data_IF_938269150813
#
_entry.id   IF_938269150813
#
_cell.length_a   1.000
_cell.length_b   1.000
_cell.length_c   1.000
_cell.angle_alpha   90.00
_cell.angle_beta   90.00
_cell.angle_gamma   90.00
#
_symmetry.space_group_name_H-M   'P 1'
#
loop_
_entity.id
_entity.type
_entity.pdbx_description
1 polymer ?
#
# COMPACT_ATOMS: atom_id res chain seq x y z
N UNK A 1 28.62 3.64 -6.21
CA UNK A 1 28.86 2.34 -5.22
C UNK A 1 27.27 1.65 -4.99
N UNK A 2 26.19 1.85 -5.94
CA UNK A 2 25.18 1.23 -5.58
C UNK A 2 24.59 0.27 -6.64
N UNK A 3 25.65 -0.24 -7.03
CA UNK A 3 25.84 -1.43 -8.44
C UNK A 3 25.41 -2.87 -7.26
N UNK A 4 24.53 -2.59 -6.82
CA UNK A 4 23.94 -4.27 -6.42
C UNK A 4 22.83 -4.96 -7.60
N UNK A 5 23.29 -5.58 -8.19
CA UNK A 5 22.23 -5.97 -9.42
C UNK A 5 20.95 -6.41 -8.43
N UNK A 6 19.81 -7.10 -8.90
CA UNK A 6 18.64 -7.49 -8.37
C UNK A 6 19.27 -8.96 -7.64
N UNK A 7 19.76 -9.59 -8.62
CA UNK A 7 20.49 -10.90 -8.66
C UNK A 7 21.69 -11.33 -7.51
N UNK A 8 22.42 -9.65 -7.14
CA UNK A 8 23.08 -10.06 -5.81
C UNK A 8 22.12 -9.75 -4.42
N UNK A 9 21.46 -9.02 -4.28
CA UNK A 9 20.22 -9.26 -3.46
C UNK A 9 19.75 -10.55 -3.17
N UNK A 10 19.25 -10.95 -4.01
CA UNK A 10 18.34 -12.88 -3.87
C UNK A 10 19.41 -13.66 -3.48
N UNK A 11 21.43 -13.48 -4.25
CA UNK A 11 21.65 -14.00 -3.83
C UNK A 11 22.15 -13.90 -2.24
N UNK A 12 22.47 -12.76 -1.40
CA UNK A 12 22.11 -12.80 0.00
C UNK A 12 20.83 -13.08 0.82
N UNK A 13 19.80 -13.29 0.42
CA UNK A 13 18.44 -13.90 1.07
C UNK A 13 18.58 -15.79 0.71
N UNK A 14 19.50 -15.85 -0.28
CA UNK A 14 19.75 -17.49 -0.16
C UNK A 14 21.11 -17.59 0.48
N UNK A 15 21.79 -17.31 0.42
CA UNK A 15 23.10 -17.22 1.20
C UNK A 15 22.66 -17.11 2.78
N UNK A 16 22.04 -16.80 3.22
CA UNK A 16 21.09 -16.05 4.53
C UNK A 16 20.30 -17.42 5.10
N UNK A 17 19.54 -17.46 4.18
CA UNK A 17 18.38 -18.56 4.55
C UNK A 17 18.85 -19.88 4.76
N UNK A 18 18.33 -20.86 5.42
CA UNK A 18 18.60 -22.38 5.49
C UNK A 18 18.93 -23.13 3.94
N UNK A 19 18.66 -22.72 3.20
CA UNK A 19 19.13 -23.27 2.04
C UNK A 19 20.87 -22.45 1.86
N UNK A 20 21.15 -21.67 2.17
CA UNK A 20 22.59 -21.16 1.82
C UNK A 20 23.10 -21.93 3.17
N UNK A 21 22.70 -23.06 4.36
CA UNK A 21 23.32 -23.90 4.68
C UNK A 21 24.34 -25.02 3.92
N UNK A 22 23.01 -25.64 3.54
CA UNK A 22 22.72 -26.89 2.62
C UNK A 22 23.88 -26.50 1.07
N UNK A 23 23.89 -25.28 0.92
CA UNK A 23 24.49 -25.07 -0.81
C UNK A 23 26.13 -25.22 0.29
N UNK A 24 26.32 -24.18 1.62
CA UNK A 24 27.70 -24.50 1.39
C UNK A 24 28.17 -25.96 1.73
N UNK A 25 27.35 -26.90 2.53
CA UNK A 25 27.95 -28.10 2.65
C UNK A 25 28.25 -28.72 1.29
N UNK A 26 27.28 -28.82 0.36
CA UNK A 26 27.72 -29.11 -1.32
C UNK A 26 28.56 -28.95 -1.95
N UNK A 27 29.21 -27.00 -1.40
CA UNK A 27 30.01 -26.61 -2.43
C UNK A 27 31.68 -26.82 -1.90
N UNK A 28 31.52 -27.41 -0.33
CA UNK A 28 32.86 -27.64 0.63
C UNK A 28 33.33 -29.13 0.44
N UNK A 29 32.62 -29.82 0.25
CA UNK A 29 32.17 -31.27 0.31
C UNK A 29 32.43 -31.65 -1.11
N UNK A 30 31.87 -31.32 -2.29
CA UNK A 30 31.80 -31.50 -3.34
C UNK A 30 32.75 -31.16 -4.71
N UNK A 31 34.27 -30.53 -4.11
CA UNK A 31 35.24 -30.24 -4.69
C UNK A 31 36.38 -30.64 -4.36
N UNK A 32 36.32 -31.26 -3.27
CA UNK A 32 37.31 -32.65 -2.65
C UNK A 32 38.47 -31.74 -1.97
N UNK A 33 37.67 -30.02 -1.48
CA UNK A 33 38.73 -29.34 -1.15
C UNK A 33 37.77 -28.34 -0.15
N UNK A 34 38.25 -29.03 1.80
CA UNK A 34 37.58 -28.12 2.39
C UNK A 34 37.99 -26.88 2.32
N UNK A 35 37.37 -25.09 2.32
CA UNK A 35 37.75 -24.73 3.07
C UNK A 35 37.01 -24.09 4.20
N UNK A 36 37.39 -23.91 5.09
CA UNK A 36 37.78 -23.75 6.48
C UNK A 36 36.60 -22.09 6.63
N UNK A 37 37.20 -21.12 6.38
CA UNK A 37 36.78 -20.01 5.80
C UNK A 37 35.36 -19.68 5.54
N UNK A 38 35.14 -20.35 3.91
CA UNK A 38 34.20 -20.33 3.46
C UNK A 38 32.77 -21.41 4.06
N UNK A 39 33.74 -22.26 4.46
CA UNK A 39 32.21 -22.75 5.42
C UNK A 39 31.56 -22.43 6.56
N UNK A 40 32.83 -21.72 7.54
CA UNK A 40 32.24 -21.09 8.83
C UNK A 40 31.38 -19.85 8.15
N UNK A 41 31.83 -19.22 7.31
CA UNK A 41 31.05 -17.94 6.64
C UNK A 41 29.49 -18.54 6.38
N UNK A 42 29.74 -19.38 5.70
CA UNK A 42 28.37 -19.78 4.85
C UNK A 42 26.75 -20.25 6.39
N UNK A 43 27.75 -21.10 7.33
CA UNK A 43 27.19 -21.57 8.35
C UNK A 43 26.49 -20.69 8.86
N UNK A 44 27.97 -19.24 9.71
CA UNK A 44 27.35 -18.26 10.22
C UNK A 44 26.19 -17.37 9.84
N UNK A 45 25.95 -17.13 8.31
CA UNK A 45 24.92 -16.56 7.49
C UNK A 45 23.77 -17.43 7.31
N UNK A 46 24.07 -18.48 7.58
CA UNK A 46 22.99 -19.76 7.62
C UNK A 46 22.08 -19.64 9.10
N UNK A 47 22.50 -19.25 9.36
CA UNK A 47 21.90 -19.34 11.33
C UNK A 47 21.56 -17.84 11.71
N UNK A 48 22.50 -17.10 10.91
CA UNK A 48 22.12 -15.47 11.31
C UNK A 48 20.83 -15.21 10.58
N UNK A 49 20.38 -15.81 9.40
CA UNK A 49 19.26 -15.28 8.73
C UNK A 49 18.32 -16.33 9.09
N UNK A 50 18.52 -17.47 9.36
CA UNK A 50 17.49 -18.41 9.77
C UNK A 50 16.80 -17.64 11.18
N UNK A 51 17.76 -17.06 11.91
CA UNK A 51 17.33 -16.58 13.55
C UNK A 51 16.42 -15.39 13.11
N UNK A 52 16.72 -14.15 11.58
CA UNK A 52 15.58 -13.03 11.00
C UNK A 52 14.76 -13.54 10.37
N UNK A 53 14.42 -15.03 10.04
CA UNK A 53 12.90 -15.74 9.43
C UNK A 53 12.06 -15.78 11.00
N UNK A 54 13.06 -16.54 11.46
CA UNK A 54 11.57 -16.99 12.87
C UNK A 54 11.84 -15.62 13.68
N UNK A 55 12.18 -14.49 13.97
CA UNK A 55 11.72 -12.97 14.43
C UNK A 55 10.46 -12.54 13.30
N UNK A 56 10.92 -12.77 12.11
CA UNK A 56 9.79 -12.42 11.14
C UNK A 56 8.33 -12.98 11.16
N UNK A 57 8.46 -14.51 11.75
CA UNK A 57 7.19 -15.64 12.45
C UNK A 57 6.67 -14.77 13.38
N UNK A 58 7.16 -14.71 14.47
CA UNK A 58 6.89 -14.11 15.42
C UNK A 58 6.64 -12.76 15.70
N UNK A 59 6.83 -11.90 14.73
CA UNK A 59 6.26 -10.62 14.40
C UNK A 59 5.01 -10.73 13.86
N UNK A 60 4.83 -11.41 12.95
CA UNK A 60 3.44 -12.05 12.20
C UNK A 60 2.60 -12.45 13.17
N UNK A 61 2.58 -13.14 13.53
CA UNK A 61 1.88 -14.02 14.97
C UNK A 61 1.29 -12.77 15.92
N UNK A 62 2.43 -11.96 16.25
CA UNK A 62 1.84 -11.08 17.43
C UNK A 62 1.62 -9.71 16.27
N UNK A 63 1.03 -9.61 14.80
CA UNK A 63 0.70 -8.32 14.40
C UNK A 63 1.33 -7.12 14.32
N UNK A 64 2.82 -8.00 14.43
CA UNK A 64 4.43 -6.48 14.51
C UNK A 64 4.37 -6.39 12.81
N UNK A 65 4.10 -7.27 12.18
CA UNK A 65 4.83 -7.36 10.66
C UNK A 65 3.85 -6.90 9.79
N UNK A 66 3.48 -6.39 8.87
CA UNK A 66 2.96 -6.04 7.57
C UNK A 66 3.29 -6.54 6.40
N UNK A 67 2.98 -7.47 5.62
CA UNK A 67 3.58 -8.33 4.59
C UNK A 67 2.99 -7.32 3.11
N UNK A 68 2.84 -8.23 2.02
CA UNK A 68 2.20 -7.12 0.68
C UNK A 68 1.05 -6.58 0.74
N UNK A 69 1.16 -5.92 -0.02
CA UNK A 69 -0.09 -4.90 -0.48
C UNK A 69 -1.11 -5.40 -0.83
N UNK A 70 -2.37 -5.43 0.18
CA UNK A 70 -3.64 -6.55 -0.18
C UNK A 70 -4.18 -6.12 -1.64
N UNK A 71 -4.37 -7.40 -2.23
CA UNK A 71 -5.33 -7.55 -3.58
C UNK A 71 -6.51 -7.14 -3.59
N UNK A 72 -7.91 -6.78 -2.83
CA UNK A 72 -8.57 -6.56 -2.51
C UNK A 72 -8.87 -4.99 -1.96
N UNK A 73 -9.93 -4.27 -2.71
CA UNK A 73 -10.18 -2.66 -1.99
C UNK A 73 -10.70 -2.87 -1.02
N UNK A 74 -11.35 -3.71 -0.46
CA UNK A 74 -11.92 -3.39 1.15
C UNK A 74 -10.57 -3.95 2.19
N UNK A 75 -9.62 -4.58 1.56
CA UNK A 75 -8.23 -4.86 2.86
C UNK A 75 -7.70 -3.57 2.52
N UNK A 76 -7.60 -2.84 1.36
CA UNK A 76 -6.63 -1.77 1.25
C UNK A 76 -6.94 -0.63 1.74
N UNK A 77 -8.43 -0.75 1.68
CA UNK A 77 -9.25 0.86 2.53
C UNK A 77 -8.93 0.69 3.78
N UNK A 78 -8.94 -0.80 4.59
CA UNK A 78 -8.96 -1.31 5.84
C UNK A 78 -7.52 -0.63 6.10
N UNK A 79 -6.41 -1.08 5.36
CA UNK A 79 -5.02 -1.25 5.84
C UNK A 79 -4.69 0.76 5.94
N UNK A 80 -5.84 1.45 4.68
CA UNK A 80 -5.22 2.44 5.09
C UNK A 80 -5.93 3.53 6.28
N UNK A 81 -6.95 3.10 6.75
CA UNK A 81 -7.56 3.59 8.05
C UNK A 81 -6.79 3.33 8.85
N UNK A 82 -6.03 2.12 9.57
CA UNK A 82 -5.13 1.92 10.24
C UNK A 82 -3.72 2.38 10.17
N UNK A 83 -3.94 3.27 8.80
CA UNK A 83 -2.17 3.37 9.05
C UNK A 83 -1.00 2.46 8.62
N UNK A 84 -1.24 0.98 8.33
CA UNK A 84 -0.85 0.02 7.88
C UNK A 84 -0.18 0.13 6.72
N UNK A 85 1.10 0.03 6.34
CA UNK A 85 1.72 -0.26 5.35
C UNK A 85 2.76 -1.27 4.59
N UNK A 86 2.65 -1.66 3.29
CA UNK A 86 3.11 -3.25 2.88
C UNK A 86 4.92 -3.24 3.45
N UNK A 87 4.84 -4.47 3.87
CA UNK A 87 6.49 -4.70 3.69
C UNK A 87 6.94 -3.66 5.52
N UNK A 88 6.49 -3.33 6.21
CA UNK A 88 6.67 -2.66 7.32
C UNK A 88 6.56 -3.43 8.87
N UNK A 89 6.95 -2.93 9.80
CA UNK A 89 7.23 -3.49 10.96
C UNK A 89 6.68 -2.36 12.04
N UNK A 90 5.73 -2.63 12.81
CA UNK A 90 5.32 -1.92 14.33
C UNK A 90 6.48 -1.26 15.01
N UNK A 91 6.80 -0.41 15.09
CA UNK A 91 8.02 0.48 16.10
C UNK A 91 7.21 1.75 17.05
N UNK A 92 6.61 1.09 18.40
CA UNK A 92 5.99 2.15 19.16
C UNK A 92 4.71 2.31 18.00
N UNK A 93 4.68 3.31 17.96
CA UNK A 93 2.67 3.50 17.82
C UNK A 93 2.98 3.87 15.95
N UNK A 94 4.07 3.25 15.54
CA UNK A 94 4.34 3.80 14.68
C UNK A 94 4.99 2.19 12.98
N UNK A 95 3.95 2.23 11.70
CA UNK A 95 4.74 1.29 10.95
C UNK A 95 5.56 1.98 9.95
N UNK A 96 6.89 1.10 10.04
CA UNK A 96 7.75 1.51 9.43
C UNK A 96 8.93 0.31 8.20
N UNK A 97 8.44 0.85 7.28
CA UNK A 97 9.26 0.35 6.15
C UNK A 97 10.63 -0.71 6.17
N UNK A 98 11.18 -1.97 6.28
CA UNK A 98 12.08 -2.48 6.51
C UNK A 98 12.57 -2.81 5.02
N UNK A 99 12.43 -2.19 4.12
CA UNK A 99 12.83 -1.92 2.94
C UNK A 99 14.50 -1.52 2.76
N UNK A 100 14.69 -0.28 3.76
CA UNK A 100 16.29 0.33 4.09
C UNK A 100 16.78 -0.79 4.71
N UNK A 101 16.51 -2.39 5.39
CA UNK A 101 17.18 -2.84 6.17
C UNK A 101 17.67 -3.83 4.89
N UNK A 102 17.91 -3.67 3.89
CA UNK A 102 18.29 -4.08 2.65
C UNK A 102 17.83 -5.69 3.42
N UNK A 103 18.49 -6.83 2.73
CA UNK A 103 18.30 -8.04 2.80
C UNK A 103 17.89 -8.60 4.31
N UNK A 104 18.22 -8.27 5.61
CA UNK A 104 18.01 -8.80 6.71
C UNK A 104 16.27 -8.02 6.54
N UNK A 105 15.92 -7.33 6.29
CA UNK A 105 14.44 -6.54 6.32
C UNK A 105 14.02 -7.71 5.44
N UNK A 106 14.15 -8.21 4.20
CA UNK A 106 13.79 -9.05 3.12
C UNK A 106 13.36 -10.47 3.91
N UNK A 107 14.73 -10.85 4.92
CA UNK A 107 14.42 -11.91 5.70
C UNK A 107 13.56 -12.28 6.94
N UNK A 108 13.15 -10.79 7.51
CA UNK A 108 11.85 -10.57 8.51
C UNK A 108 10.57 -10.84 7.24
N UNK A 109 10.23 -10.07 6.58
CA UNK A 109 9.26 -10.71 5.36
C UNK A 109 9.07 -11.99 4.74
N UNK A 110 10.33 -12.43 4.46
CA UNK A 110 9.39 -14.13 4.43
C UNK A 110 9.54 -14.74 5.39
N UNK A 111 10.16 -14.42 6.65
CA UNK A 111 9.67 -15.34 8.32
C UNK A 111 7.81 -15.22 8.34
N UNK A 112 7.71 -13.76 8.09
CA UNK A 112 5.86 -13.63 7.83
C UNK A 112 5.34 -14.12 6.91
N UNK A 113 5.64 -14.24 5.85
CA UNK A 113 4.92 -14.58 4.91
C UNK A 113 5.00 -16.62 4.89
N UNK A 114 6.38 -17.03 5.60
CA UNK A 114 6.40 -18.33 5.65
C UNK A 114 5.30 -18.68 6.92
N UNK A 115 5.11 -17.73 8.08
CA UNK A 115 4.14 -18.49 9.24
C UNK A 115 2.65 -18.02 8.53
N UNK A 116 2.09 -17.17 7.17
CA UNK A 116 1.03 -17.09 7.01
C UNK A 116 0.70 -17.80 6.25
N UNK A 117 1.43 -18.28 5.64
CA UNK A 117 1.14 -19.40 4.72
C UNK A 117 0.91 -21.44 5.66
N UNK A 118 2.03 -21.03 6.38
CA UNK A 118 2.20 -22.13 7.69
C UNK A 118 0.55 -22.17 8.07
N UNK A 119 -0.06 -20.62 8.81
CA UNK A 119 -1.56 -20.52 9.01
C UNK A 119 -2.84 -21.13 8.08
N UNK A 120 -2.42 -20.91 6.50
CA UNK A 120 -3.56 -21.08 5.75
C UNK A 120 -3.02 -22.71 4.99
N UNK A 121 -2.12 -22.79 5.44
CA UNK A 121 -1.50 -24.39 4.29
C UNK A 121 -1.39 -25.91 5.27
N UNK A 122 -0.83 -25.28 6.80
CA UNK A 122 -0.17 -26.40 7.98
C UNK A 122 0.84 -26.61 7.66
N UNK A 123 1.07 -26.98 6.20
CA UNK A 123 2.56 -27.64 5.71
C UNK A 123 3.86 -27.12 5.51
N UNK A 124 4.90 -27.00 6.30
CA UNK A 124 5.80 -26.38 6.49
C UNK A 124 6.43 -26.43 4.81
N UNK A 125 6.69 -27.74 4.07
CA UNK A 125 7.16 -28.27 2.82
C UNK A 125 6.50 -27.22 2.10
N UNK A 126 5.64 -26.85 1.86
CA UNK A 126 3.98 -26.38 1.06
C UNK A 126 4.54 -24.65 0.97
N UNK A 127 4.21 -24.07 2.69
CA UNK A 127 4.97 -22.92 3.17
C UNK A 127 6.05 -22.29 2.34
N UNK A 128 7.35 -23.01 2.86
CA UNK A 128 8.72 -22.86 2.03
C UNK A 128 8.41 -22.67 0.44
N UNK A 129 7.57 -23.21 -0.48
CA UNK A 129 7.55 -23.36 -1.67
C UNK A 129 7.14 -21.68 -1.99
N UNK A 130 6.40 -21.43 -1.40
CA UNK A 130 4.81 -20.15 -1.38
C UNK A 130 5.97 -18.86 -1.06
N UNK A 131 6.11 -19.09 0.07
CA UNK A 131 6.85 -17.47 0.82
C UNK A 131 7.89 -17.03 0.07
N UNK A 132 9.23 -17.89 -0.80
CA UNK A 132 9.82 -17.61 -1.65
C UNK A 132 9.81 -16.74 -2.75
N UNK A 133 8.59 -17.44 -3.41
CA UNK A 133 8.42 -16.77 -4.78
C UNK A 133 7.68 -15.51 -4.08
N UNK A 134 6.48 -15.45 -3.27
CA UNK A 134 6.32 -14.10 -2.84
C UNK A 134 6.90 -13.22 -2.44
N UNK A 135 8.03 -13.68 -1.23
CA UNK A 135 9.32 -12.61 -0.64
C UNK A 135 9.88 -11.91 -2.45
N UNK A 136 10.18 -12.62 -3.24
CA UNK A 136 11.00 -12.21 -4.14
C UNK A 136 10.27 -11.25 -5.41
N UNK A 137 9.06 -11.43 -5.62
CA UNK A 137 8.15 -10.42 -5.77
C UNK A 137 7.81 -9.51 -5.06
N UNK A 138 7.45 -9.16 -3.53
CA UNK A 138 7.19 -7.81 -2.75
C UNK A 138 8.46 -7.13 -2.58
N UNK A 139 9.87 -7.74 -2.89
CA UNK A 139 11.32 -6.91 -3.07
C UNK A 139 10.66 -6.28 -4.67
N UNK A 140 10.45 -7.21 -5.60
CA UNK A 140 10.93 -6.74 -6.92
C UNK A 140 9.83 -5.54 -7.25
N UNK A 141 8.77 -5.76 -6.70
CA UNK A 141 7.25 -4.59 -6.61
C UNK A 141 7.42 -3.31 -6.13
N UNK A 142 8.51 -3.56 -5.06
CA UNK A 142 8.63 -2.25 -3.80
C UNK A 142 9.56 -1.38 -3.81
N UNK A 143 10.31 -1.84 -4.62
CA UNK A 143 11.97 -1.16 -5.09
C UNK A 143 12.11 -0.83 -6.26
N UNK A 144 12.90 0.38 -6.37
CA UNK A 144 13.44 1.00 -7.68
C UNK A 144 13.68 -0.32 -8.72
N UNK A 145 13.52 -1.63 -8.92
CA UNK A 145 13.63 -2.33 -9.91
C UNK A 145 12.28 -1.66 -10.83
N UNK A 146 11.50 -1.67 -10.70
CA UNK A 146 10.47 -1.06 -11.36
C UNK A 146 11.09 -0.25 -12.41
N UNK A 147 11.83 0.97 -11.83
CA UNK A 147 12.85 2.20 -12.85
C UNK A 147 13.71 1.54 -13.26
N UNK A 148 14.25 0.51 -13.13
CA UNK A 148 15.36 -0.40 -14.45
C UNK A 148 14.62 -1.14 -15.20
N UNK A 149 13.57 -1.82 -14.42
CA UNK A 149 13.21 -3.19 -15.53
C UNK A 149 12.55 -2.25 -16.26
N UNK A 150 11.31 -1.09 -15.96
CA UNK A 150 11.06 -0.27 -17.29
C UNK A 150 11.97 0.62 -18.35
N UNK A 151 13.07 0.94 -17.79
CA UNK A 151 14.59 1.22 -18.76
C UNK A 151 15.29 0.26 -19.34
N UNK A 152 14.94 -0.93 -19.04
CA UNK A 152 15.85 -2.36 -20.04
C UNK A 152 14.38 -2.40 -20.57
N UNK A 153 13.12 -3.00 -20.32
CA UNK A 153 12.43 -2.50 -21.41
C UNK A 153 12.20 -1.33 -22.93
N UNK A 154 12.10 -0.35 -21.85
CA UNK A 154 12.17 1.07 -22.95
C UNK A 154 13.23 0.67 -23.66
N UNK A 155 14.46 0.26 -23.72
CA UNK A 155 15.76 0.02 -24.49
C UNK A 155 15.20 -1.52 -25.25
N UNK A 156 14.37 -2.25 -24.71
CA UNK A 156 14.13 -3.35 -26.00
C UNK A 156 12.61 -3.09 -26.56
N UNK A 157 12.17 -2.33 -26.01
CA UNK A 157 10.94 -1.71 -26.95
C UNK A 157 10.36 -0.18 -26.76
N UNK A 158 11.19 0.35 -27.46
CA UNK A 158 11.19 1.96 -26.63
C UNK A 158 9.58 2.48 -27.28
N UNK A 159 9.19 2.22 -28.37
CA UNK A 159 8.04 2.42 -28.62
C UNK A 159 6.93 2.75 -27.99
N UNK A 160 6.49 2.13 -26.94
CA UNK A 160 5.55 1.59 -26.04
C UNK A 160 6.02 2.24 -24.87
N UNK A 161 7.14 2.01 -24.20
CA UNK A 161 7.63 2.07 -22.69
C UNK A 161 8.93 3.55 -22.66
N UNK A 162 8.95 3.87 -23.90
CA UNK A 162 9.60 4.82 -23.43
C UNK A 162 8.95 6.34 -22.89
N UNK A 163 7.40 6.79 -23.39
CA UNK A 163 6.60 7.61 -22.27
C UNK A 163 6.64 7.30 -21.08
N UNK A 164 6.61 6.09 -20.54
CA UNK A 164 6.39 5.79 -19.12
C UNK A 164 7.70 6.16 -18.23
N UNK A 165 8.90 5.79 -19.06
CA UNK A 165 10.16 6.14 -18.69
C UNK A 165 10.51 7.36 -18.20
N UNK A 166 10.61 8.02 -18.98
CA UNK A 166 10.71 9.69 -19.27
C UNK A 166 9.92 10.27 -18.26
N UNK A 167 8.60 9.82 -18.05
CA UNK A 167 7.61 10.60 -16.96
C UNK A 167 7.88 10.34 -15.86
N UNK A 168 8.97 9.39 -15.39
CA UNK A 168 9.07 8.86 -14.11
C UNK A 168 10.44 9.22 -13.95
N UNK A 169 11.42 9.60 -15.28
CA UNK A 169 12.28 10.00 -14.90
C UNK A 169 12.88 11.29 -14.83
N UNK A 170 11.70 12.33 -15.40
CA UNK A 170 11.57 13.61 -15.11
C UNK A 170 11.84 14.26 -13.09
N UNK A 171 10.52 13.32 -12.90
CA UNK A 171 10.73 13.32 -11.10
C UNK A 171 12.28 12.86 -10.43
N UNK A 172 12.99 12.13 -11.22
CA UNK A 172 14.48 11.85 -10.76
C UNK A 172 15.09 13.20 -10.73
N UNK A 173 14.94 14.32 -11.51
CA UNK A 173 15.88 15.42 -12.09
C UNK A 173 15.91 16.43 -10.62
N UNK A 174 14.84 15.98 -9.33
CA UNK A 174 14.94 16.87 -8.24
C UNK A 174 15.32 15.85 -6.87
N UNK A 175 16.33 16.68 -6.19
CA UNK A 175 17.47 15.94 -5.41
C UNK A 175 16.42 15.11 -4.33
N UNK A 176 16.90 14.07 -3.77
CA UNK A 176 15.68 13.43 -2.62
C UNK A 176 15.98 14.51 -1.61
N UNK A 177 16.67 15.27 -1.23
CA UNK A 177 17.04 16.30 0.14
C UNK A 177 16.04 17.56 -0.08
N UNK A 178 16.02 17.54 -1.69
CA UNK A 178 15.10 18.81 -1.99
C UNK A 178 13.42 18.36 -1.63
N UNK A 179 13.10 17.10 -2.52
CA UNK A 179 12.03 16.78 -2.02
C UNK A 179 11.91 16.33 -0.80
N UNK A 180 12.28 15.93 -0.10
CA UNK A 180 12.40 15.79 1.25
C UNK A 180 11.93 16.80 2.36
N UNK A 181 12.25 18.12 2.18
CA UNK A 181 12.25 19.52 2.34
C UNK A 181 10.47 19.60 1.93
N UNK A 182 10.91 19.44 0.91
CA UNK A 182 8.88 19.99 0.42
C UNK A 182 8.12 18.92 1.40
N UNK A 183 8.20 17.84 1.18
CA UNK A 183 7.76 16.93 2.29
C UNK A 183 7.53 17.36 3.71
N UNK A 184 8.49 17.54 4.48
CA UNK A 184 8.51 17.76 5.62
C UNK A 184 7.82 19.17 6.25
N UNK A 185 8.00 20.44 5.22
CA UNK A 185 6.84 21.31 5.39
C UNK A 185 5.12 21.31 4.63
N UNK A 186 4.90 20.50 4.08
CA UNK A 186 3.44 19.74 4.22
C UNK A 186 3.07 18.92 4.68
N UNK A 187 1.82 19.04 5.69
CA UNK A 187 1.60 17.79 6.61
C UNK A 187 1.22 16.70 5.91
N UNK A 188 0.24 16.85 4.64
CA UNK A 188 -0.21 16.02 4.11
C UNK A 188 0.01 15.37 3.16
N UNK A 189 -0.28 13.43 2.89
CA UNK A 189 0.17 13.49 2.00
C UNK A 189 -0.61 13.55 0.38
N UNK A 190 0.34 13.65 -0.81
CA UNK A 190 -0.56 14.52 -2.12
C UNK A 190 -0.98 13.33 -3.11
N UNK A 191 -1.67 13.56 -3.42
CA UNK A 191 -2.51 12.94 -4.78
C UNK A 191 -1.08 12.74 -5.95
N UNK A 192 -0.26 11.94 -6.34
CA UNK A 192 0.30 11.54 -7.52
C UNK A 192 0.12 10.84 -8.73
N UNK A 193 -1.21 10.29 -8.72
CA UNK A 193 -1.58 9.87 -10.28
C UNK A 193 -2.99 10.04 -10.24
N UNK A 194 -3.66 10.62 -11.70
CA UNK A 194 -5.01 10.89 -11.90
C UNK A 194 -5.03 10.21 -13.04
N UNK A 195 -5.57 9.77 -13.46
CA UNK A 195 -6.15 9.27 -14.97
C UNK A 195 -6.09 10.53 -16.64
N UNK A 196 -6.84 11.80 -15.28
CA UNK A 196 -6.71 12.84 -16.11
C UNK A 196 -5.90 14.08 -15.95
N UNK A 197 -5.11 13.81 -14.47
CA UNK A 197 -3.50 14.90 -14.55
C UNK A 197 -2.59 14.03 -14.97
N UNK A 198 -2.16 14.83 -15.97
CA UNK A 198 -0.80 13.66 -17.02
C UNK A 198 0.39 13.22 -16.03
N UNK A 199 0.87 12.90 -16.82
CA UNK A 199 2.52 12.63 -15.67
C UNK A 199 3.20 14.10 -15.12
N UNK A 200 2.68 14.79 -14.80
CA UNK A 200 3.27 15.74 -14.03
C UNK A 200 3.02 15.60 -12.52
N UNK A 201 1.62 15.43 -12.26
CA UNK A 201 1.72 14.79 -11.13
C UNK A 201 2.84 14.83 -9.85
N UNK A 202 3.64 13.33 -10.37
CA UNK A 202 4.58 12.87 -9.99
C UNK A 202 5.94 13.56 -9.84
N UNK A 203 6.02 14.51 -10.51
CA UNK A 203 6.83 15.64 -11.12
C UNK A 203 6.59 16.86 -9.42
N UNK A 204 5.34 17.19 -9.54
CA UNK A 204 4.86 18.52 -9.09
C UNK A 204 5.05 18.06 -7.74
N UNK A 205 4.79 16.84 -7.12
CA UNK A 205 4.87 16.04 -5.81
C UNK A 205 6.34 15.61 -4.99
N UNK A 206 7.30 16.10 -5.88
CA UNK A 206 8.50 16.31 -5.57
C UNK A 206 9.46 17.38 -5.51
N UNK A 207 8.77 19.09 -5.98
CA UNK A 207 8.77 19.95 -6.36
C UNK A 207 8.55 20.93 -4.61
N UNK A 208 9.09 21.12 -3.99
CA UNK A 208 8.35 21.86 -2.86
C UNK A 208 7.54 23.29 -3.26
N UNK A 209 7.11 23.30 -2.65
CA UNK A 209 5.67 24.55 -3.16
C UNK A 209 4.62 24.18 -3.51
N UNK A 210 5.22 23.42 -4.51
CA UNK A 210 4.22 23.17 -5.83
C UNK A 210 3.26 22.00 -5.94
N UNK A 211 4.13 20.98 -4.74
CA UNK A 211 3.34 20.08 -4.45
C UNK A 211 1.76 20.34 -3.52
N UNK A 212 1.65 21.47 -3.22
CA UNK A 212 0.73 22.05 -2.02
C UNK A 212 -0.33 22.33 -3.67
N UNK A 213 0.14 22.39 -4.67
CA UNK A 213 -1.01 22.65 -5.88
C UNK A 213 -2.09 21.23 -6.36
N UNK A 214 -1.18 19.56 -5.85
CA UNK A 214 -1.99 18.88 -5.93
C UNK A 214 -3.27 18.15 -4.54
N UNK A 215 -4.04 17.77 -4.71
CA UNK A 215 -5.07 16.99 -4.10
C UNK A 215 -4.55 16.31 -3.26
N UNK A 216 -5.08 16.47 -1.75
CA UNK A 216 -4.92 15.56 -0.36
C UNK A 216 -4.93 14.24 -0.97
N UNK A 217 -4.15 13.32 -0.74
CA UNK A 217 -4.77 11.80 -0.71
C UNK A 217 -6.17 11.89 0.72
N UNK A 218 -6.93 11.35 0.45
CA UNK A 218 -7.87 10.79 1.28
C UNK A 218 -8.36 9.36 1.94
N UNK A 219 -8.72 9.42 2.97
CA UNK A 219 -9.05 7.72 3.19
C UNK A 219 -10.60 7.44 2.52
N UNK A 220 -10.76 6.34 3.25
CA UNK A 220 -12.57 5.85 2.21
C UNK A 220 -13.44 6.76 2.50
N UNK A 221 -13.22 7.03 4.13
CA UNK A 221 -13.89 7.84 4.94
C UNK A 221 -13.51 9.87 4.85
N UNK A 222 -12.58 9.87 3.37
CA UNK A 222 -12.62 11.42 2.70
C UNK A 222 -11.84 11.80 3.63
N UNK A 223 -11.03 11.38 5.03
CA UNK A 223 -10.45 12.39 5.86
C UNK A 223 -9.06 12.30 5.29
N UNK A 224 -8.15 13.33 4.55
CA UNK A 224 -7.06 13.84 4.86
C UNK A 224 -6.08 12.95 4.92
N UNK A 225 -5.24 12.05 4.60
CA UNK A 225 -4.06 11.23 5.09
C UNK A 225 -3.20 11.89 5.55
N UNK A 226 -2.66 12.36 6.93
CA UNK A 226 -1.32 13.40 7.63
C UNK A 226 -0.34 12.28 7.23
N UNK A 227 0.92 13.15 7.09
CA UNK A 227 1.99 12.13 7.04
C UNK A 227 2.16 11.47 8.49
N UNK A 228 2.55 10.35 8.60
CA UNK A 228 3.03 9.35 10.13
C UNK A 228 4.36 10.24 10.74
N UNK A 229 5.18 10.71 10.28
CA UNK A 229 6.64 11.15 10.50
C UNK A 229 6.57 12.82 11.03
N UNK A 230 7.37 13.34 12.02
CA UNK A 230 7.42 14.68 12.08
C UNK A 230 8.50 15.38 10.45
N UNK A 231 8.68 16.85 10.29
CA UNK A 231 9.64 17.32 9.71
C UNK A 231 10.88 16.51 9.75
N UNK A 232 11.73 16.50 10.94
CA UNK A 232 12.83 16.08 11.25
C UNK A 232 12.92 14.55 10.22
N UNK A 233 12.41 13.59 11.19
CA UNK A 233 11.70 12.19 10.26
C UNK A 233 11.92 12.09 8.88
N UNK A 234 10.93 12.73 8.70
CA UNK A 234 10.20 12.76 7.29
C UNK A 234 11.90 13.35 6.28
N UNK A 235 12.65 14.15 6.79
CA UNK A 235 14.04 14.28 6.39
C UNK A 235 15.26 12.79 6.11
N UNK A 236 15.15 12.43 7.46
CA UNK A 236 15.81 11.69 8.28
C UNK A 236 15.85 10.45 7.73
N UNK A 237 14.76 9.66 8.21
CA UNK A 237 14.39 8.59 8.13
C UNK A 237 13.67 8.04 6.78
N UNK A 238 14.87 6.70 6.20
CA UNK A 238 14.59 6.07 5.07
C UNK A 238 13.10 5.25 5.27
N UNK A 239 12.77 4.99 6.17
CA UNK A 239 11.84 4.19 6.43
C UNK A 239 10.25 4.59 6.47
N UNK A 240 10.43 6.20 6.05
CA UNK A 240 8.83 6.59 5.57
C UNK A 240 7.65 6.09 6.42
N UNK A 241 7.80 6.80 7.92
CA UNK A 241 7.00 5.87 8.89
C UNK A 241 5.11 6.24 8.75
N UNK A 242 4.61 5.64 9.05
CA UNK A 242 3.15 6.02 8.81
C UNK A 242 2.70 5.56 10.67
N UNK A 243 1.56 6.97 11.44
CA UNK A 243 0.63 6.45 12.25
C UNK A 243 0.20 5.23 12.33
N UNK A 244 -0.06 4.44 13.45
CA UNK A 244 -1.19 3.31 13.93
C UNK A 244 -2.41 4.21 13.97
N UNK A 245 -3.22 4.03 13.48
CA UNK A 245 -4.90 4.58 14.22
C UNK A 245 -5.25 3.58 14.43
N UNK A 246 -6.53 3.65 15.72
CA UNK A 246 -7.09 2.78 16.53
C UNK A 246 -8.29 3.47 16.67
N UNK A 247 -9.53 2.95 16.30
CA UNK A 247 -10.62 3.57 17.22
C UNK A 247 -11.83 2.38 16.53
N UNK A 248 -13.28 2.35 17.73
CA UNK A 248 -13.92 1.58 17.53
C UNK A 248 -14.05 1.22 16.08
N UNK A 249 -14.73 2.07 15.34
CA UNK A 249 -14.97 1.79 13.75
C UNK A 249 -13.89 0.64 13.23
N UNK A 250 -12.66 1.60 12.94
CA UNK A 250 -11.42 0.66 12.86
C UNK A 250 -11.48 -0.55 12.95
N UNK A 251 -11.78 -0.77 14.22
CA UNK A 251 -11.34 -1.78 14.97
C UNK A 251 -12.68 -3.09 15.02
N UNK A 252 -13.36 -2.49 15.20
CA UNK A 252 -14.49 -3.51 14.27
C UNK A 252 -14.54 -3.70 12.94
N UNK A 253 -14.27 -2.88 11.87
CA UNK A 253 -14.19 -3.41 10.36
C UNK A 253 -12.75 -3.90 10.20
N UNK A 254 -11.97 -4.04 11.22
CA UNK A 254 -10.60 -5.07 11.36
C UNK A 254 -11.29 -6.60 11.81
N UNK A 255 -11.74 -6.73 12.91
CA UNK A 255 -12.18 -7.75 13.71
C UNK A 255 -13.49 -8.02 12.51
N UNK A 256 -14.18 -7.99 11.78
CA UNK A 256 -15.48 -8.18 10.92
C UNK A 256 -14.27 -8.91 9.84
N UNK A 257 -13.84 -8.00 9.16
CA UNK A 257 -12.35 -8.61 8.08
C UNK A 257 -11.82 -10.15 8.41
N UNK A 258 -11.23 -9.82 9.95
CA UNK A 258 -10.74 -10.89 10.47
C UNK A 258 -11.42 -12.19 10.28
N UNK A 259 -12.38 -12.23 10.66
CA UNK A 259 -13.27 -12.88 10.44
C UNK A 259 -14.19 -13.38 9.23
N UNK A 260 -13.92 -12.81 8.25
CA UNK A 260 -14.63 -13.72 6.79
C UNK A 260 -15.70 -12.72 6.67
N UNK A 261 -15.95 -11.57 7.32
CA UNK A 261 -17.51 -10.70 7.22
C UNK A 261 -16.62 -9.61 6.89
N UNK A 262 -15.69 -9.02 5.52
CA UNK A 262 -15.27 -7.88 5.28
C UNK A 262 -16.61 -6.26 4.80
N UNK A 263 -16.39 -5.84 5.80
CA UNK A 263 -17.58 -4.66 6.27
C UNK A 263 -16.87 -3.19 5.37
N UNK A 264 -15.59 -2.76 5.56
CA UNK A 264 -15.35 -1.79 5.28
C UNK A 264 -15.43 -1.38 3.90
N UNK A 265 -16.39 -0.16 4.14
CA UNK A 265 -16.65 0.69 2.58
C UNK A 265 -15.58 0.67 1.55
N UNK A 266 -15.99 1.04 0.46
CA UNK A 266 -15.34 1.47 -0.99
C UNK A 266 -15.63 2.64 -1.19
N UNK A 267 -14.54 3.46 -1.80
CA UNK A 267 -14.61 5.07 -2.31
C UNK A 267 -16.07 5.16 -3.14
N UNK A 268 -16.97 6.11 -2.97
CA UNK A 268 -17.81 6.85 -3.44
C UNK A 268 -17.98 6.94 -4.63
N UNK A 269 -16.79 7.90 -4.89
CA UNK A 269 -15.87 7.85 -6.35
C UNK A 269 -14.22 6.61 -6.92
N UNK A 270 -14.54 5.73 -7.55
CA UNK A 270 -13.00 5.64 -8.10
C UNK A 270 -12.77 6.20 -8.93
N UNK A 271 -11.39 6.80 -8.96
CA UNK A 271 -10.66 8.09 -10.01
C UNK A 271 -10.65 6.60 -11.09
N UNK A 272 -10.78 5.30 -11.02
CA UNK A 272 -10.98 4.19 -12.57
C UNK A 272 -11.92 4.31 -12.68
N UNK A 273 -13.45 4.69 -12.45
CA UNK A 273 -14.54 5.26 -13.07
C UNK A 273 -14.87 5.99 -13.45
N UNK A 274 -14.83 7.35 -12.82
CA UNK A 274 -15.74 8.50 -12.84
C UNK A 274 -14.74 9.45 -13.35
N UNK A 275 -13.70 9.20 -13.72
CA UNK A 275 -12.65 10.67 -13.97
C UNK A 275 -13.22 10.88 -15.54
N UNK A 276 -13.77 10.46 -16.36
CA UNK A 276 -14.43 11.11 -17.67
C UNK A 276 -15.33 11.90 -17.28
N UNK A 277 -16.05 12.34 -16.30
CA UNK A 277 -17.13 13.00 -15.92
C UNK A 277 -16.61 14.13 -14.71
N UNK A 278 -15.85 13.51 -13.85
CA UNK A 278 -15.53 14.51 -12.81
C UNK A 278 -14.07 14.64 -12.42
N UNK A 279 -13.79 15.83 -12.14
CA UNK A 279 -12.47 16.52 -11.85
C UNK A 279 -11.97 15.75 -10.28
N UNK A 280 -10.75 15.82 -10.48
CA UNK A 280 -10.07 15.12 -9.32
C UNK A 280 -10.05 15.78 -8.35
N UNK A 281 -10.69 17.20 -7.69
CA UNK A 281 -11.28 18.30 -6.87
C UNK A 281 -12.55 17.48 -6.46
N UNK A 282 -13.63 17.53 -7.59
CA UNK A 282 -14.86 16.99 -7.54
C UNK A 282 -15.19 15.80 -6.85
N UNK A 283 -14.27 14.90 -6.84
CA UNK A 283 -13.59 13.42 -6.59
C UNK A 283 -13.16 13.82 -5.29
N UNK A 284 -12.62 14.73 -4.84
CA UNK A 284 -11.92 14.84 -3.22
C UNK A 284 -13.26 15.59 -2.50
N UNK A 285 -13.70 16.47 -3.52
CA UNK A 285 -14.87 17.10 -2.81
C UNK A 285 -15.91 15.62 -2.51
N UNK A 286 -16.40 15.27 -3.01
CA UNK A 286 -17.39 13.75 -2.79
C UNK A 286 -16.70 12.87 -1.91
N UNK A 287 -16.03 12.43 -1.94
CA UNK A 287 -15.56 11.35 -1.09
C UNK A 287 -15.19 12.11 0.67
N UNK A 288 -14.77 13.55 0.50
CA UNK A 288 -14.38 14.11 1.39
C UNK A 288 -16.13 14.45 1.83
N UNK A 289 -17.17 15.00 1.46
CA UNK A 289 -18.41 15.19 1.84
C UNK A 289 -19.19 13.64 2.54
N UNK A 290 -19.13 12.75 1.14
CA UNK A 290 -19.95 11.43 1.66
C UNK A 290 -19.23 10.87 3.04
N UNK A 291 -18.21 10.82 3.15
CA UNK A 291 -17.08 9.94 3.37
C UNK A 291 -17.58 10.42 5.06
N UNK A 292 -17.20 11.29 5.10
CA UNK A 292 -17.72 12.19 6.67
C UNK A 292 -18.73 11.97 7.27
N UNK A 293 -19.82 12.49 6.29
CA UNK A 293 -21.43 12.03 7.24
C UNK A 293 -21.27 9.97 6.96
N UNK A 294 -20.78 9.44 6.37
CA UNK A 294 -20.90 8.10 6.56
C UNK A 294 -20.21 7.61 7.55
N UNK A 295 -19.02 8.17 8.15
CA UNK A 295 -17.91 7.78 9.29
C UNK A 295 -19.02 7.65 10.35
N UNK A 296 -19.50 9.55 10.56
CA UNK A 296 -20.07 10.09 11.94
C UNK A 296 -21.06 8.76 11.83
N UNK A 297 -21.88 8.26 10.68
CA UNK A 297 -23.24 7.47 10.68
C UNK A 297 -22.92 6.32 11.61
N UNK A 298 -21.77 5.55 10.56
CA UNK A 298 -21.02 4.08 11.24
C UNK A 298 -20.52 4.03 13.00
N UNK A 299 -19.95 5.02 13.32
CA UNK A 299 -19.45 5.42 14.38
C UNK A 299 -20.74 5.50 15.22
N UNK A 300 -21.75 5.99 15.40
CA UNK A 300 -23.17 5.97 15.83
C UNK A 300 -23.73 4.61 15.54
N UNK A 301 -23.32 4.12 14.75
CA UNK A 301 -24.45 2.71 14.41
C UNK A 301 -23.85 1.49 15.53
N UNK A 302 -22.40 1.55 15.49
CA UNK A 302 -21.61 0.81 15.98
C UNK A 302 -21.28 1.19 17.88
N UNK A 303 -21.49 2.12 18.40
CA UNK A 303 -21.73 1.99 19.81
C UNK A 303 -23.47 2.33 19.59
N UNK A 304 -24.22 2.03 19.07
CA UNK A 304 -25.60 1.39 19.64
C UNK A 304 -26.25 0.33 19.83
N UNK A 305 -26.68 0.34 21.08
CA UNK A 305 -26.77 -1.36 21.82
C UNK A 305 -27.99 -2.39 20.86
N UNK A 306 -28.46 -2.00 19.93
CA UNK A 306 -28.86 -3.32 19.16
C UNK A 306 -28.02 -3.54 17.87
N UNK A 307 -27.16 -2.74 17.49
CA UNK A 307 -25.61 -3.63 16.77
C UNK A 307 -24.99 -4.16 17.47
N UNK A 308 -24.58 -3.92 19.01
CA UNK A 308 -23.86 -4.62 19.73
C UNK A 308 -24.48 -6.10 19.76
N UNK A 309 -25.79 -6.21 19.55
CA UNK A 309 -26.53 -7.57 19.96
C UNK A 309 -26.76 -8.39 18.62
N UNK A 310 -26.56 -7.88 17.17
CA UNK A 310 -26.40 -8.80 15.99
C UNK A 310 -25.18 -9.69 15.99
N UNK A 311 -25.33 -10.77 15.35
CA UNK A 311 -24.37 -11.39 14.91
C UNK A 311 -23.58 -10.75 13.78
N UNK A 312 -22.40 -11.47 13.77
CA UNK A 312 -21.27 -10.71 12.90
C UNK A 312 -21.46 -10.55 11.13
N UNK A 313 -22.65 -11.51 10.53
CA UNK A 313 -23.56 -11.34 9.52
C UNK A 313 -24.16 -10.15 9.50
N UNK A 314 -25.09 -9.90 10.13
CA UNK A 314 -26.10 -8.98 10.40
C UNK A 314 -25.08 -7.82 10.56
N UNK A 315 -24.27 -7.36 11.47
CA UNK A 315 -23.38 -6.39 11.54
C UNK A 315 -22.99 -5.78 10.19
N UNK A 316 -21.99 -6.98 9.30
CA UNK A 316 -21.48 -6.62 8.14
C UNK A 316 -23.00 -5.64 7.35
N UNK A 317 -23.63 -6.95 7.05
CA UNK A 317 -24.69 -6.37 6.11
C UNK A 317 -25.97 -4.72 6.81
N UNK A 318 -25.40 -4.81 7.99
CA UNK A 318 -26.06 -3.41 8.45
C UNK A 318 -24.67 -2.27 7.77
N UNK A 319 -23.49 -2.57 8.44
CA UNK A 319 -22.52 -1.38 7.50
C UNK A 319 -22.92 -1.18 6.04
N UNK A 320 -23.00 -2.38 5.68
CA UNK A 320 -22.96 -2.35 4.13
C UNK A 320 -23.92 -1.65 3.18
N UNK A 321 -25.17 -1.46 3.84
CA UNK A 321 -26.72 -0.87 3.54
C UNK A 321 -27.03 0.57 4.29
N UNK A 322 -25.94 1.11 5.51
CA UNK A 322 -25.56 2.88 5.56
C UNK A 322 -24.52 3.09 4.16
N UNK A 323 -23.25 2.62 3.96
CA UNK A 323 -22.77 2.65 2.99
C UNK A 323 -23.15 2.85 1.31
N UNK A 324 -24.31 1.76 1.14
CA UNK A 324 -24.91 1.88 -0.15
C UNK A 324 -25.95 3.06 0.29
N UNK A 325 -26.40 3.35 1.27
CA UNK A 325 -27.48 4.64 1.29
C UNK A 325 -26.72 5.72 1.29
N UNK A 326 -25.28 5.83 2.16
CA UNK A 326 -24.84 7.23 1.46
C UNK A 326 -24.50 7.48 0.02
N UNK A 327 -24.10 6.28 -0.45
CA UNK A 327 -23.49 6.23 -2.04
C UNK A 327 -24.58 7.00 -2.74
N UNK A 328 -25.60 6.64 -2.56
CA UNK A 328 -26.74 6.75 -3.85
C UNK A 328 -27.07 8.23 -3.07
N UNK A 329 -27.15 9.13 -1.77
CA UNK A 329 -27.33 10.14 -1.35
C UNK A 329 -25.77 11.08 -2.04
N UNK A 330 -24.75 10.56 -1.95
CA UNK A 330 -23.87 10.83 -2.58
C UNK A 330 -23.44 11.35 -3.98
N UNK A 331 -24.05 10.28 -4.50
CA UNK A 331 -24.29 10.52 -6.18
C UNK A 331 -25.44 11.57 -6.77
N UNK A 332 -25.93 11.41 -5.95
CA UNK A 332 -27.58 12.17 -6.20
C UNK A 332 -26.86 13.80 -5.86
N UNK A 333 -26.85 14.21 -4.83
CA UNK A 333 -25.79 15.46 -4.55
C UNK A 333 -25.14 15.89 -5.68
N UNK A 334 -24.29 14.75 -5.73
CA UNK A 334 -22.88 15.53 -6.70
C UNK A 334 -24.01 15.74 -8.12
N UNK A 335 -24.49 15.38 -8.35
CA UNK A 335 -25.53 15.42 -9.73
C UNK A 335 -26.13 17.04 -9.81
N UNK A 336 -26.49 17.32 -8.77
CA UNK A 336 -27.21 18.33 -8.18
C UNK A 336 -26.53 19.74 -8.49
N UNK A 337 -25.60 19.58 -7.80
CA UNK A 337 -24.22 20.46 -7.74
C UNK A 337 -24.10 20.39 -9.54
N UNK A 338 -23.51 19.22 -9.87
CA UNK A 338 -23.13 19.34 -11.44
C UNK A 338 -23.62 20.15 -12.20
N UNK A 339 -25.08 20.48 -12.23
CA UNK A 339 -26.13 20.94 -12.91
C UNK A 339 -26.83 21.87 -12.77
N UNK A 340 -26.77 22.46 -11.46
CA UNK A 340 -27.22 23.31 -10.91
C UNK A 340 -27.27 24.93 -11.70
N UNK A 341 -26.40 25.19 -12.28
CA UNK A 341 -26.14 26.12 -13.37
C UNK A 341 -25.79 26.18 -14.66
N UNK A 342 -26.37 25.25 -15.26
CA UNK A 342 -26.31 24.51 -16.39
C UNK A 342 -28.31 24.82 -16.86
N UNK A 343 -28.12 25.49 -18.26
CA UNK A 343 -29.45 25.48 -18.94
C UNK A 343 -29.84 24.47 -19.79
N UNK A 344 -30.72 24.88 -20.27
CA UNK A 344 -31.75 23.33 -20.43
C UNK A 344 -31.38 22.58 -21.91
N UNK A 345 -30.62 23.00 -22.31
CA UNK A 345 -29.55 22.12 -23.71
C UNK A 345 -28.61 21.50 -23.21
N UNK A 346 -27.91 22.38 -22.44
CA UNK A 346 -26.04 21.81 -21.45
C UNK A 346 -27.15 21.17 -20.19
N UNK A 347 -28.24 21.03 -19.61
CA UNK A 347 -28.35 20.25 -18.63
C UNK A 347 -28.64 19.24 -19.37
N UNK A 348 -29.39 18.90 -19.96
CA UNK A 348 -29.68 17.41 -20.94
C UNK A 348 -28.62 16.88 -21.42
N UNK A 349 -27.74 17.36 -21.88
CA UNK A 349 -26.45 16.92 -22.33
C UNK A 349 -25.03 16.14 -21.47
N UNK A 350 -24.95 17.37 -20.02
CA UNK A 350 -24.66 16.51 -19.22
C UNK A 350 -25.28 15.46 -18.02
N UNK A 351 -27.11 15.31 -17.99
CA UNK A 351 -27.68 14.73 -17.43
C UNK A 351 -27.65 13.02 -18.21
N UNK A 352 -27.33 13.28 -19.75
CA UNK A 352 -27.08 11.60 -20.52
C UNK A 352 -25.86 11.26 -20.62
N UNK A 353 -24.84 12.31 -20.50
CA UNK A 353 -23.26 12.16 -19.74
C UNK A 353 -23.11 11.32 -18.49
N UNK A 354 -23.24 11.72 -17.62
CA UNK A 354 -23.93 11.16 -16.02
C UNK A 354 -24.47 10.14 -16.12
N UNK A 355 -25.75 9.42 -16.77
CA UNK A 355 -26.26 7.91 -17.17
C UNK A 355 -25.35 7.17 -17.82
N UNK A 356 -24.75 8.13 -18.82
CA UNK A 356 -24.22 6.84 -20.10
C UNK A 356 -22.86 6.52 -18.97
N UNK A 357 -22.46 7.14 -18.47
CA UNK A 357 -20.82 6.78 -17.39
C UNK A 357 -21.24 5.92 -16.14
N UNK A 358 -22.52 5.68 -16.17
CA UNK A 358 -23.26 5.51 -14.75
C UNK A 358 -23.44 5.78 -13.46
N UNK A 359 -22.89 7.28 -13.49
CA UNK A 359 -22.57 7.52 -12.56
C UNK A 359 -24.53 7.96 -11.83
N UNK A 360 -25.20 8.29 -12.40
CA UNK A 360 -27.04 7.94 -11.94
C UNK A 360 -27.88 6.83 -13.41
N UNK A 361 -29.06 6.44 -12.49
CA UNK A 361 -29.68 5.60 -12.98
C UNK A 361 -31.22 6.59 -14.05
#
# INVERSE_FOLDING_TARGET
>A
PFGRTPSAVAMQIINYSPVGIVKTFVQNIGRGRFDQRLFSQGIGRGITGTAAIFIGMEMFENDMISLDFPTTEAERNQWELEGRKANSIKVGEKWRSVLPLGPGGMLLILGGQLQQSLDENGSLSQSLLEAGPATAKSFTEQTFLVGINQFAKALNDPGRYAVNVVARTAGSTVPTIVSDVGRAVDPLERRTYVKTEGFEAPFIARVPIARQTLEPRIDVFGSPLARGGNALETMIDPTRPTRIKSDELVEELRRLFDIGFPATPTRFADEKTYTNVLTSEQITYLQEKAGLMLEEKLKNLIAHPEYKKLDDDAKMRKIQEFTNRARVIARAEMVEELVRDLEREELGAKLSELKNEGFMT
#
